data_IF_290162242091
#
_entry.id   IF_290162242091
#
_cell.length_a   1.000
_cell.length_b   1.000
_cell.length_c   1.000
_cell.angle_alpha   90.00
_cell.angle_beta   90.00
_cell.angle_gamma   90.00
#
_symmetry.space_group_name_H-M   'P 1'
#
loop_
_entity.id
_entity.type
_entity.pdbx_description
1 polymer ?
#
# COMPACT_ATOMS: atom_id res chain seq x y z
N UNK A 1 22.66 4.20 4.44
CA UNK A 1 21.84 3.99 3.76
C UNK A 1 20.67 3.87 4.70
N UNK A 2 19.19 4.28 4.08
CA UNK A 2 18.10 3.42 5.01
C UNK A 2 17.51 1.94 4.34
N UNK A 3 17.67 0.88 4.90
CA UNK A 3 16.72 0.42 4.36
C UNK A 3 15.32 -0.12 4.38
N UNK A 4 14.66 -0.22 3.32
CA UNK A 4 13.35 -0.16 3.12
C UNK A 4 12.88 -1.26 2.52
N UNK A 5 11.72 -1.93 3.92
CA UNK A 5 11.26 -3.22 3.62
C UNK A 5 9.77 -2.34 3.19
N UNK A 6 9.41 -3.95 2.11
CA UNK A 6 7.89 -3.86 2.02
C UNK A 6 6.97 -5.09 2.78
N UNK A 7 6.03 -4.56 3.69
CA UNK A 7 5.49 -5.46 4.37
C UNK A 7 3.83 -5.63 3.25
N UNK A 8 3.78 -6.87 3.24
CA UNK A 8 2.23 -7.07 2.43
C UNK A 8 1.84 -8.04 2.59
N UNK A 9 0.19 -8.43 2.20
CA UNK A 9 -0.69 -9.67 2.27
C UNK A 9 -1.95 -9.15 2.32
N UNK A 10 -2.81 -9.81 2.45
CA UNK A 10 -4.06 -9.88 2.08
C UNK A 10 -4.87 -8.74 3.27
N UNK A 11 -5.87 -8.04 2.91
CA UNK A 11 -6.68 -7.13 3.47
C UNK A 11 -7.00 -8.40 5.03
N UNK A 12 -6.92 -6.80 6.17
CA UNK A 12 -7.43 -8.29 7.50
C UNK A 12 -5.98 -9.19 7.88
N UNK A 13 -5.44 -9.07 7.63
CA UNK A 13 -4.31 -10.00 7.93
C UNK A 13 -3.35 -9.77 8.78
N UNK A 14 -3.31 -8.75 9.59
CA UNK A 14 -2.89 -7.83 10.44
C UNK A 14 -1.80 -6.98 10.64
N UNK A 15 -1.44 -6.94 9.62
CA UNK A 15 -0.03 -5.92 8.85
C UNK A 15 -0.36 -5.10 9.57
N UNK A 16 -1.38 -3.97 10.12
CA UNK A 16 -1.75 -2.50 10.92
C UNK A 16 -0.86 -2.84 12.06
N UNK A 17 -1.56 -4.10 12.70
CA UNK A 17 -0.87 -4.32 14.16
C UNK A 17 0.62 -4.60 14.10
N UNK A 18 1.17 -5.02 12.96
CA UNK A 18 2.75 -5.39 12.87
C UNK A 18 3.14 -4.28 12.83
N UNK A 19 2.88 -3.55 11.87
CA UNK A 19 3.54 -2.05 11.55
C UNK A 19 3.29 -1.21 12.83
N UNK A 20 2.16 -1.07 13.29
CA UNK A 20 2.08 -0.12 14.92
C UNK A 20 3.01 -0.58 15.92
N UNK A 21 3.32 -1.68 16.33
CA UNK A 21 4.34 -2.23 17.11
C UNK A 21 5.99 -1.77 16.50
N UNK A 22 5.86 -2.24 15.13
CA UNK A 22 7.53 -1.70 14.31
C UNK A 22 7.79 -0.26 15.04
N UNK A 23 6.73 0.86 14.69
CA UNK A 23 7.09 2.12 15.22
C UNK A 23 7.05 2.28 16.31
N UNK A 24 6.29 1.70 17.47
CA UNK A 24 6.89 1.54 18.90
C UNK A 24 8.07 0.89 19.16
N UNK A 25 8.60 -0.08 18.69
CA UNK A 25 9.96 -0.01 18.65
C UNK A 25 10.70 0.64 18.54
N UNK A 26 10.33 2.40 17.52
CA UNK A 26 11.61 3.28 16.70
C UNK A 26 11.43 3.01 15.17
N UNK A 27 10.94 2.29 14.62
CA UNK A 27 11.27 2.07 13.33
C UNK A 27 10.31 2.69 12.55
N UNK A 28 10.99 3.76 11.37
CA UNK A 28 9.94 4.45 10.36
C UNK A 28 9.50 3.34 10.08
N UNK A 29 8.12 3.87 9.73
CA UNK A 29 6.86 3.15 8.62
C UNK A 29 6.10 4.13 8.11
N UNK A 30 5.85 4.05 6.31
CA UNK A 30 4.97 4.27 5.72
C UNK A 30 3.68 3.73 5.66
N UNK A 31 2.48 4.47 5.85
CA UNK A 31 1.15 3.77 5.70
C UNK A 31 0.62 3.77 4.63
N UNK A 32 -0.46 2.70 4.24
CA UNK A 32 -1.18 2.46 3.42
C UNK A 32 -1.58 3.43 2.72
N UNK A 33 -1.41 3.74 1.80
CA UNK A 33 -1.89 4.88 0.57
C UNK A 33 -3.36 5.14 0.46
N UNK A 34 -3.07 3.45 -0.25
CA UNK A 34 -4.77 3.53 -0.53
C UNK A 34 -6.07 3.44 0.64
N UNK A 35 -5.76 2.94 1.55
CA UNK A 35 -6.68 2.95 2.99
C UNK A 35 -7.65 4.97 2.77
N UNK A 36 -6.20 5.70 2.54
CA UNK A 36 -6.02 7.31 2.72
C UNK A 36 -7.15 7.80 1.82
N UNK A 37 -6.68 7.36 0.62
CA UNK A 37 -7.35 8.14 -0.60
C UNK A 37 -8.98 7.30 -0.68
N UNK A 38 -8.95 5.86 -0.38
CA UNK A 38 -10.76 5.45 0.14
C UNK A 38 -11.41 6.21 0.91
N UNK A 39 -10.49 6.94 1.84
CA UNK A 39 -11.46 7.47 3.21
C UNK A 39 -11.56 8.94 2.32
N UNK A 40 -10.36 9.67 1.70
CA UNK A 40 -10.67 10.98 1.16
C UNK A 40 -11.96 11.20 0.13
N UNK A 41 -12.02 9.60 -0.72
CA UNK A 41 -12.89 9.58 -1.59
C UNK A 41 -14.24 9.40 -0.92
N UNK A 42 -14.32 8.44 0.36
CA UNK A 42 -15.61 8.74 0.31
C UNK A 42 -15.97 9.74 0.84
N UNK A 43 -14.94 10.73 1.69
CA UNK A 43 -15.80 11.47 2.60
C UNK A 43 -16.56 12.78 1.32
N UNK A 44 -16.18 12.38 0.10
CA UNK A 44 -16.19 13.29 -1.55
C UNK A 44 -17.38 12.47 -1.96
N UNK A 45 -17.93 11.45 -1.67
CA UNK A 45 -19.35 10.88 -1.94
C UNK A 45 -19.06 9.76 -2.53
N UNK A 46 -18.24 9.05 -2.95
CA UNK A 46 -17.44 7.84 -3.61
C UNK A 46 -17.40 6.80 -2.33
N UNK A 47 -18.16 5.56 -2.52
CA UNK A 47 -18.09 4.96 -1.32
C UNK A 47 -17.46 3.58 -1.85
N UNK A 48 -16.88 3.55 -2.91
CA UNK A 48 -16.25 2.13 -3.70
C UNK A 48 -15.87 2.41 -4.40
N UNK A 49 -14.29 3.48 -4.41
CA UNK A 49 -13.82 4.25 -5.59
C UNK A 49 -12.73 2.91 -6.73
N UNK A 50 -12.79 2.17 -5.95
CA UNK A 50 -11.95 0.69 -6.57
C UNK A 50 -12.67 0.33 -7.54
N UNK A 51 -14.35 0.40 -7.91
CA UNK A 51 -15.44 0.12 -8.37
C UNK A 51 -15.71 0.74 -9.65
N UNK A 52 -16.74 0.38 -10.79
CA UNK A 52 -16.90 1.04 -11.64
C UNK A 52 -16.69 1.76 -12.73
N UNK A 53 -16.48 3.17 -12.89
CA UNK A 53 -16.00 4.37 -13.59
C UNK A 53 -15.10 4.97 -12.88
N UNK A 54 -14.96 5.00 -11.66
CA UNK A 54 -13.50 5.40 -11.31
C UNK A 54 -12.62 5.03 -10.92
N UNK A 55 -12.38 3.26 -10.67
CA UNK A 55 -11.28 2.90 -10.62
C UNK A 55 -10.20 2.66 -11.08
N UNK A 56 -9.79 3.77 -12.58
CA UNK A 56 -8.78 3.60 -12.95
C UNK A 56 -8.15 5.04 -12.52
N UNK A 57 -8.54 5.99 -12.08
CA UNK A 57 -8.39 7.26 -11.23
C UNK A 57 -7.80 6.94 -9.69
N UNK A 58 -8.71 6.17 -9.18
CA UNK A 58 -8.66 5.34 -7.86
C UNK A 58 -6.86 4.83 -7.98
N UNK A 59 -6.65 4.30 -9.11
CA UNK A 59 -5.09 3.17 -8.87
C UNK A 59 -4.12 4.67 -9.23
N UNK A 60 -4.58 6.08 -10.33
CA UNK A 60 -3.63 6.92 -9.92
C UNK A 60 -3.34 7.48 -8.73
N UNK A 61 -4.54 7.97 -7.97
CA UNK A 61 -4.15 8.77 -6.59
C UNK A 61 -3.45 7.88 -5.72
N UNK A 62 -3.83 6.60 -5.47
CA UNK A 62 -2.96 5.84 -4.59
C UNK A 62 -1.26 5.96 -5.07
N UNK A 63 -0.93 5.48 -6.67
CA UNK A 63 0.46 5.46 -7.38
C UNK A 63 0.80 7.27 -6.64
N UNK A 64 0.77 8.22 -6.80
CA UNK A 64 1.09 9.56 -6.87
C UNK A 64 1.40 9.72 -5.04
N UNK A 65 0.13 9.08 -4.50
CA UNK A 65 0.30 9.15 -3.09
C UNK A 65 1.16 8.13 -2.43
N UNK A 66 1.73 7.13 -2.80
CA UNK A 66 2.54 6.46 -2.35
C UNK A 66 4.14 6.96 -2.25
N UNK A 67 4.36 7.53 -4.31
CA UNK A 67 5.35 8.30 -4.13
C UNK A 67 5.82 9.16 -3.27
N UNK A 68 4.88 9.98 -3.27
CA UNK A 68 4.66 11.44 -2.30
C UNK A 68 5.28 11.43 -1.20
N UNK A 69 4.75 10.00 -0.84
CA UNK A 69 4.76 9.37 0.47
C UNK A 69 6.52 8.88 1.09
N UNK A 70 6.42 8.38 -0.11
CA UNK A 70 8.67 7.41 0.15
C UNK A 70 9.38 8.45 -0.20
N UNK A 71 8.80 9.79 -0.53
CA UNK A 71 10.44 10.62 -1.26
C UNK A 71 10.28 11.42 0.29
N UNK A 72 9.05 11.55 0.68
CA UNK A 72 8.43 12.09 2.54
C UNK A 72 9.39 11.82 3.33
N UNK A 73 9.31 10.12 3.14
CA UNK A 73 9.68 9.36 4.24
C UNK A 73 11.22 9.22 4.23
N UNK A 74 12.26 10.28 3.80
CA UNK A 74 13.83 9.96 3.10
C UNK A 74 14.20 10.13 4.99
N UNK A 75 14.86 9.10 5.79
CA UNK A 75 15.43 9.09 6.76
C UNK A 75 16.33 9.57 6.62
N UNK A 76 17.03 10.58 6.63
CA UNK A 76 18.60 11.64 7.40
C UNK A 76 19.31 10.88 8.02
N UNK A 77 19.86 9.12 7.49
CA UNK A 77 20.78 8.44 8.47
C UNK A 77 21.29 7.30 7.96
N UNK A 78 21.39 6.14 8.57
CA UNK A 78 21.15 4.58 8.70
C UNK A 78 20.04 4.04 9.72
N UNK A 79 18.79 3.60 8.71
CA UNK A 79 18.15 2.94 9.69
C UNK A 79 17.35 2.15 8.51
N UNK A 80 15.57 1.43 9.37
CA UNK A 80 15.14 0.65 8.93
C UNK A 80 13.27 1.33 8.37
N UNK A 81 13.22 1.25 7.20
CA UNK A 81 11.94 2.24 6.89
C UNK A 81 11.10 0.78 6.40
N UNK A 82 9.84 0.77 7.03
CA UNK A 82 8.77 -0.16 7.16
C UNK A 82 7.59 0.67 5.46
N UNK A 83 7.31 -0.21 4.83
CA UNK A 83 6.11 0.36 3.82
C UNK A 83 4.79 -0.66 3.90
N UNK A 84 3.92 0.01 4.13
CA UNK A 84 2.52 -0.95 4.38
C UNK A 84 2.41 -1.11 2.62
N UNK A 85 2.58 -2.13 2.20
CA UNK A 85 2.07 -1.96 0.83
C UNK A 85 3.03 -1.17 0.43
N UNK A 86 3.48 -1.35 -1.56
CA UNK A 86 4.09 -0.67 -2.24
C UNK A 86 3.52 -0.56 -3.50
N UNK A 87 3.90 0.29 -4.34
CA UNK A 87 3.60 0.53 -6.16
C UNK A 87 3.50 -1.04 -6.72
N UNK A 88 4.40 -2.11 -5.95
CA UNK A 88 4.02 -3.45 -6.63
C UNK A 88 2.94 -4.05 -6.04
N UNK A 89 2.39 -3.69 -5.02
CA UNK A 89 0.91 -4.18 -4.65
C UNK A 89 0.17 -3.16 -5.38
N UNK A 90 -0.01 -1.86 -5.86
CA UNK A 90 -0.95 -1.36 -6.56
C UNK A 90 -0.57 -1.94 -7.81
N UNK A 91 0.32 -2.46 -8.59
CA UNK A 91 0.02 -3.36 -9.80
C UNK A 91 -0.70 -4.42 -9.61
N UNK A 92 -0.40 -5.37 -8.36
CA UNK A 92 -1.36 -6.23 -8.52
C UNK A 92 -2.93 -6.32 -8.17
N UNK A 93 -2.92 -5.07 -7.72
CA UNK A 93 -4.67 -4.85 -7.65
C UNK A 93 -5.07 -4.21 -8.83
N UNK A 94 -4.08 -3.67 -9.63
CA UNK A 94 -4.45 -2.82 -10.99
C UNK A 94 -4.91 -3.97 -12.14
N UNK A 95 -4.19 -5.30 -11.83
CA UNK A 95 -4.30 -6.75 -12.61
C UNK A 95 -5.15 -7.39 -12.35
N UNK A 96 -5.86 -7.25 -10.91
CA UNK A 96 -6.87 -8.11 -10.44
C UNK A 96 -8.25 -7.25 -10.48
N UNK A 97 -8.34 -5.83 -10.51
CA UNK A 97 -9.48 -4.69 -11.16
C UNK A 97 -9.54 -5.41 -12.68
N UNK A 98 -8.83 -5.99 -13.61
CA UNK A 98 -9.18 -5.77 -15.12
C UNK A 98 -8.39 -4.43 -15.86
N UNK A 99 -7.58 -3.80 -14.62
CA UNK A 99 -7.58 -1.93 -15.62
C UNK A 99 -5.89 -2.02 -16.19
N UNK A 100 -5.87 -1.47 -17.20
CA UNK A 100 -4.30 -1.95 -17.70
C UNK A 100 -3.46 -0.44 -16.71
N UNK A 101 -2.44 -1.15 -16.79
CA UNK A 101 -1.03 -0.31 -16.17
C UNK A 101 -1.13 1.06 -16.22
N UNK A 102 -1.34 2.21 -15.86
CA UNK A 102 -1.11 3.49 -16.25
C UNK A 102 0.39 3.57 -16.40
N UNK A 103 0.34 5.02 -16.96
CA UNK A 103 1.71 4.85 -17.27
C UNK A 103 2.79 5.61 -16.03
N UNK A 104 1.91 6.48 -15.10
CA UNK A 104 2.32 6.83 -13.80
C UNK A 104 2.90 5.43 -12.85
N UNK A 105 1.69 4.05 -13.18
CA UNK A 105 2.79 3.29 -12.37
C UNK A 105 3.48 2.23 -13.41
N UNK A 106 3.51 2.23 -14.49
CA UNK A 106 4.46 2.13 -15.06
C UNK A 106 6.42 2.53 -14.74
N UNK A 107 6.11 3.99 -15.03
CA UNK A 107 7.21 4.60 -14.60
C UNK A 107 8.03 4.52 -12.76
N UNK A 108 6.90 4.27 -12.44
CA UNK A 108 7.21 4.25 -10.48
C UNK A 108 7.73 2.69 -10.70
N UNK A 109 7.32 1.53 -11.19
CA UNK A 109 7.87 0.40 -11.08
C UNK A 109 9.23 0.27 -11.68
N UNK A 110 9.36 1.13 -13.13
CA UNK A 110 10.54 1.07 -13.60
C UNK A 110 11.48 1.96 -12.69
N UNK A 111 11.17 3.06 -11.97
CA UNK A 111 11.95 3.77 -11.04
C UNK A 111 12.64 2.73 -10.05
N UNK A 112 11.34 2.31 -9.41
CA UNK A 112 11.84 1.27 -8.51
C UNK A 112 13.08 0.14 -8.65
N UNK A 113 13.11 -0.49 -10.03
CA UNK A 113 13.71 -0.97 -10.08
C UNK A 113 15.21 -0.78 -10.47
N UNK A 114 15.28 0.36 -11.59
CA UNK A 114 16.75 0.72 -11.46
C UNK A 114 17.28 1.28 -10.28
N UNK A 115 16.82 2.10 -9.24
CA UNK A 115 17.04 2.68 -7.73
C UNK A 115 17.57 1.38 -7.15
N UNK A 116 16.55 0.29 -6.93
CA UNK A 116 16.81 -0.32 -6.32
C UNK A 116 16.34 0.34 -4.48
N UNK A 117 15.13 0.69 -4.77
CA UNK A 117 14.02 2.18 -3.66
C UNK A 117 13.97 0.89 -2.80
N UNK A 118 13.63 -0.12 -2.89
CA UNK A 118 12.98 -1.18 -1.67
C UNK A 118 13.92 -2.28 -1.69
N UNK A 119 14.56 -3.50 -0.55
CA UNK A 119 15.42 -4.38 -0.35
C UNK A 119 14.64 -5.16 -0.92
N UNK A 120 15.87 -6.06 -1.77
CA UNK A 120 14.69 -7.88 -2.27
C UNK A 120 14.10 -8.46 -1.15
N UNK A 121 14.13 -8.63 -0.23
CA UNK A 121 13.54 -9.01 1.23
C UNK A 121 12.10 -8.36 0.99
N UNK A 122 10.70 -9.26 0.87
CA UNK A 122 9.74 -8.64 1.41
C UNK A 122 8.92 -9.60 2.50
N UNK A 123 8.18 -8.70 3.42
CA UNK A 123 7.53 -9.50 4.35
C UNK A 123 6.36 -9.63 3.98
N UNK A 124 5.74 -11.08 3.74
CA UNK A 124 4.70 -11.56 3.83
C UNK A 124 3.63 -11.75 4.66
N UNK A 125 2.69 -11.34 5.30
CA UNK A 125 1.68 -11.63 6.59
C UNK A 125 0.70 -12.63 5.71
N UNK A 126 0.68 -13.49 6.08
CA UNK A 126 -0.41 -14.59 5.46
C UNK A 126 -1.49 -14.36 6.73
N UNK A 127 -2.72 -13.89 6.16
CA UNK A 127 -4.06 -14.16 6.90
C UNK A 127 -4.34 -15.22 7.94
N UNK A 128 -4.50 -15.11 9.16
CA UNK A 128 -4.81 -16.20 10.28
C UNK A 128 -6.37 -16.73 10.12
N UNK A 129 -7.12 -16.77 8.54
CA UNK A 129 -8.31 -17.11 8.95
C UNK A 129 -9.60 -16.18 9.41
N UNK A 130 -9.11 -15.59 9.92
CA UNK A 130 -10.38 -14.51 11.20
C UNK A 130 -9.42 -12.87 10.58
N UNK A 131 -10.62 -11.79 10.87
CA UNK A 131 -10.36 -10.50 10.25
C UNK A 131 -11.47 -9.83 11.14
N UNK A 132 -10.97 -9.05 12.32
CA UNK A 132 -12.28 -8.02 12.48
C UNK A 132 -12.71 -6.79 11.90
N UNK A 133 -13.49 -6.42 11.63
CA UNK A 133 -13.94 -5.70 10.60
C UNK A 133 -13.74 -4.49 11.17
N UNK A 134 -13.38 -3.40 9.98
CA UNK A 134 -13.12 -1.72 10.87
C UNK A 134 -13.90 -0.91 9.54
N UNK A 135 -14.09 0.09 9.65
CA UNK A 135 -15.08 1.03 9.21
C UNK A 135 -14.83 1.63 7.79
N UNK A 136 -13.31 1.32 7.48
CA UNK A 136 -13.19 1.40 6.09
C UNK A 136 -13.44 0.13 5.30
N UNK A 137 -13.78 -1.36 5.44
CA UNK A 137 -13.26 -2.81 5.07
C UNK A 137 -14.50 -3.31 5.91
N UNK A 138 -15.68 -3.61 4.69
CA UNK A 138 -16.50 -4.47 5.53
C UNK A 138 -16.28 -5.52 4.55
N UNK A 139 -15.42 -6.42 4.57
CA UNK A 139 -14.90 -7.88 3.71
C UNK A 139 -15.45 -8.88 4.57
N UNK A 140 -16.49 -9.73 3.29
CA UNK A 140 -16.67 -11.32 3.42
C UNK A 140 -15.57 -12.01 3.01
N UNK A 141 -15.05 -13.23 4.10
CA UNK A 141 -13.90 -13.80 3.80
C UNK A 141 -13.82 -14.52 2.99
N UNK A 142 -14.75 -14.54 1.56
CA UNK A 142 -15.08 -15.37 0.45
C UNK A 142 -13.94 -14.37 -0.36
N UNK A 143 -13.75 -13.05 -0.27
CA UNK A 143 -12.58 -12.12 -0.78
C UNK A 143 -11.19 -11.92 -0.73
N UNK A 144 -10.98 -13.07 0.92
CA UNK A 144 -9.76 -12.62 1.36
C UNK A 144 -8.82 -13.49 0.72
#
# INVERSE_FOLDING_TARGET
MTRRYILTGTPGAGKTSILRRLAQLGHAVVAEAATDVILGRQARGEDAPWTGATKASFIDEVVETQRRRQVAADPTGPGVCFFDRSPVCTHALAVYLGLPVCAALTAELDRIAAEHTYQRQVFFVRNLGFCQPTTTRRFDMAEA
#
